data_IF_163571236500
#
_entry.id   IF_163571236500
#
_cell.length_a   1.000
_cell.length_b   1.000
_cell.length_c   1.000
_cell.angle_alpha   90.00
_cell.angle_beta   90.00
_cell.angle_gamma   90.00
#
_symmetry.space_group_name_H-M   'P 1'
#
loop_
_entity.id
_entity.type
_entity.pdbx_description
1 polymer ?
#
# COMPACT_ATOMS: atom_id res chain seq x y z
N UNK A 1 24.73 -48.97 23.01
CA UNK A 1 24.52 -47.79 24.18
C UNK A 1 22.99 -48.19 24.87
N UNK A 2 22.47 -47.84 25.60
CA UNK A 2 21.39 -48.48 25.92
C UNK A 2 19.87 -47.61 26.14
N UNK A 3 18.39 -47.65 26.21
CA UNK A 3 17.94 -46.68 25.84
C UNK A 3 17.59 -45.35 26.55
N UNK A 4 17.89 -45.82 27.74
CA UNK A 4 17.90 -45.03 29.22
C UNK A 4 18.89 -43.69 28.60
N UNK A 5 19.88 -44.25 28.10
CA UNK A 5 21.11 -43.28 28.34
C UNK A 5 21.26 -42.81 26.46
N UNK A 6 20.50 -42.58 25.69
CA UNK A 6 19.79 -41.97 24.06
C UNK A 6 18.94 -41.04 24.73
N UNK A 7 17.66 -41.66 25.52
CA UNK A 7 16.71 -40.31 26.04
C UNK A 7 17.63 -39.39 27.08
N UNK A 8 18.69 -39.79 27.60
CA UNK A 8 19.23 -38.54 27.97
C UNK A 8 19.96 -37.65 27.73
N UNK A 9 20.40 -38.39 27.22
CA UNK A 9 21.13 -37.39 25.76
C UNK A 9 20.74 -36.24 25.57
N UNK A 10 18.58 -36.56 24.74
CA UNK A 10 18.56 -35.84 23.97
C UNK A 10 17.48 -35.13 25.36
N UNK A 11 17.19 -35.39 26.45
CA UNK A 11 17.07 -34.09 27.59
C UNK A 11 18.35 -33.77 27.87
N UNK A 12 19.11 -33.20 28.29
CA UNK A 12 20.20 -33.02 28.26
C UNK A 12 20.64 -31.53 26.97
N UNK A 13 19.80 -32.00 25.83
CA UNK A 13 19.72 -31.25 24.89
C UNK A 13 18.69 -30.80 24.75
N UNK A 14 17.91 -30.51 25.94
CA UNK A 14 16.36 -30.04 25.89
C UNK A 14 15.27 -30.41 24.33
N UNK A 15 15.93 -32.14 24.18
CA UNK A 15 14.62 -32.07 22.59
C UNK A 15 14.35 -33.63 23.21
N UNK A 16 12.62 -33.74 22.75
CA UNK A 16 11.64 -34.80 23.39
C UNK A 16 11.90 -35.65 22.37
N UNK A 17 11.76 -37.07 22.64
CA UNK A 17 11.89 -37.98 21.75
C UNK A 17 10.63 -38.90 21.46
N UNK A 18 10.23 -39.16 20.99
CA UNK A 18 9.27 -40.19 20.34
C UNK A 18 9.59 -41.25 20.80
N UNK A 19 8.49 -42.35 20.73
CA UNK A 19 9.14 -44.06 20.73
C UNK A 19 9.63 -44.84 19.56
N UNK A 20 8.59 -43.76 18.83
CA UNK A 20 9.24 -44.17 17.15
C UNK A 20 10.80 -43.67 16.22
N UNK A 21 10.81 -42.75 17.28
CA UNK A 21 11.97 -42.35 16.80
C UNK A 21 13.28 -42.82 17.08
N UNK A 22 12.99 -43.35 18.75
CA UNK A 22 13.66 -43.87 19.68
C UNK A 22 14.42 -45.12 19.34
N UNK A 23 13.54 -46.37 18.53
CA UNK A 23 13.85 -47.23 18.06
C UNK A 23 14.31 -47.27 16.76
N UNK A 24 14.54 -46.14 16.32
CA UNK A 24 15.40 -45.98 14.90
C UNK A 24 16.93 -45.22 15.02
N UNK A 25 17.11 -45.62 16.48
CA UNK A 25 18.95 -44.18 16.43
C UNK A 25 19.52 -45.79 17.12
N UNK A 26 21.05 -45.77 16.40
CA UNK A 26 21.54 -46.57 17.02
C UNK A 26 22.72 -45.49 16.96
N UNK A 27 23.82 -46.20 18.65
CA UNK A 27 24.81 -45.68 18.53
C UNK A 27 25.69 -44.74 17.60
N UNK A 28 25.57 -45.32 16.36
CA UNK A 28 26.72 -44.81 15.07
C UNK A 28 26.06 -43.52 14.46
N UNK A 29 24.29 -43.18 14.72
CA UNK A 29 23.42 -42.13 14.48
C UNK A 29 23.21 -41.07 15.22
N UNK A 30 23.15 -41.45 16.30
CA UNK A 30 22.56 -40.26 17.32
C UNK A 30 23.30 -38.81 17.28
N UNK A 31 24.81 -38.92 16.93
CA UNK A 31 24.90 -37.16 16.76
C UNK A 31 24.21 -36.70 15.41
N UNK A 32 23.60 -37.85 14.63
CA UNK A 32 22.62 -36.51 13.15
C UNK A 32 21.06 -36.57 13.98
N UNK A 33 20.96 -37.21 14.73
CA UNK A 33 19.54 -36.72 15.37
C UNK A 33 19.74 -35.58 16.38
N UNK A 34 20.88 -35.22 16.84
CA UNK A 34 21.32 -34.19 18.16
C UNK A 34 21.41 -33.34 17.65
N UNK A 35 22.26 -33.19 16.88
CA UNK A 35 23.11 -32.35 15.40
C UNK A 35 22.02 -32.08 14.66
N UNK A 36 20.89 -32.04 13.69
CA UNK A 36 19.62 -31.17 13.56
C UNK A 36 19.98 -29.88 13.71
N UNK A 37 21.25 -29.38 14.07
CA UNK A 37 20.79 -27.59 13.70
C UNK A 37 20.11 -27.84 12.16
N UNK A 38 18.85 -26.95 12.46
CA UNK A 38 17.57 -26.99 11.46
C UNK A 38 18.33 -26.21 10.75
N UNK A 39 18.89 -26.36 9.29
CA UNK A 39 18.89 -25.49 8.46
C UNK A 39 18.15 -24.58 8.31
N UNK A 40 18.25 -23.31 8.10
CA UNK A 40 17.00 -22.51 8.01
C UNK A 40 16.35 -22.59 6.86
N UNK A 41 15.23 -23.12 7.34
CA UNK A 41 14.10 -23.25 6.39
C UNK A 41 13.87 -22.09 5.11
N UNK A 42 14.58 -22.61 4.14
CA UNK A 42 14.51 -22.03 3.07
C UNK A 42 12.94 -21.33 2.91
N UNK A 43 12.57 -20.25 3.48
CA UNK A 43 11.36 -19.23 3.41
C UNK A 43 10.07 -19.23 1.95
N UNK A 44 9.42 -20.34 2.42
CA UNK A 44 8.54 -20.44 1.60
C UNK A 44 7.49 -18.98 1.15
N UNK A 45 7.79 -17.81 0.51
CA UNK A 45 7.35 -17.17 -0.39
C UNK A 45 6.13 -17.66 -1.09
N UNK A 46 4.55 -16.95 -0.52
CA UNK A 46 3.55 -17.18 -1.21
C UNK A 46 2.80 -15.81 -1.31
N UNK A 47 2.50 -16.03 -3.05
CA UNK A 47 1.91 -14.31 -3.63
C UNK A 47 0.25 -15.25 -3.60
N UNK A 48 -0.45 -13.88 -3.18
CA UNK A 48 -2.24 -14.22 -3.34
C UNK A 48 -2.30 -12.74 -3.77
N UNK A 49 -3.41 -12.85 -5.15
CA UNK A 49 -4.06 -11.50 -5.61
C UNK A 49 -5.04 -11.35 -5.11
N UNK A 50 -5.32 -9.98 -5.24
CA UNK A 50 -6.48 -9.60 -5.21
C UNK A 50 -7.31 -9.39 -6.41
N UNK A 51 -7.91 -9.97 -6.97
CA UNK A 51 -9.26 -9.75 -8.24
C UNK A 51 -10.00 -8.73 -7.59
N UNK A 52 -10.67 -7.66 -8.36
CA UNK A 52 -11.63 -6.85 -8.29
C UNK A 52 -12.82 -8.20 -8.98
N UNK A 53 -13.97 -8.30 -8.64
CA UNK A 53 -15.08 -8.81 -9.24
C UNK A 53 -15.15 -8.02 -10.44
N UNK A 54 -16.14 -8.83 -11.73
CA UNK A 54 -16.57 -7.95 -12.90
C UNK A 54 -17.44 -6.59 -12.84
N UNK A 55 -17.08 -5.53 -12.90
CA UNK A 55 -17.74 -4.38 -12.59
C UNK A 55 -19.29 -4.57 -13.57
N UNK A 56 -20.07 -4.10 -12.85
CA UNK A 56 -21.35 -4.40 -13.48
C UNK A 56 -21.44 -3.16 -14.78
N UNK A 57 -22.32 -3.78 -16.07
CA UNK A 57 -22.18 -3.04 -17.11
C UNK A 57 -23.20 -1.68 -17.04
N UNK A 58 -24.03 -1.94 -15.95
CA UNK A 58 -24.89 -0.63 -15.49
C UNK A 58 -25.33 -0.23 -13.94
N UNK A 59 -24.63 1.07 -14.02
CA UNK A 59 -24.90 1.46 -12.48
C UNK A 59 -26.11 2.55 -11.67
N UNK A 60 -26.02 2.08 -10.82
CA UNK A 60 -27.35 2.99 -9.90
C UNK A 60 -26.50 4.22 -9.59
N UNK A 61 -27.39 5.44 -9.57
CA UNK A 61 -26.62 6.52 -9.40
C UNK A 61 -26.03 7.21 -7.60
N UNK A 62 -27.07 6.08 -7.28
CA UNK A 62 -26.63 5.57 -5.47
C UNK A 62 -25.46 4.65 -5.18
N UNK A 63 -25.15 3.99 -5.96
CA UNK A 63 -23.53 3.38 -5.99
C UNK A 63 -22.33 4.26 -6.27
N UNK A 64 -22.47 4.89 -7.25
CA UNK A 64 -21.74 6.29 -7.50
C UNK A 64 -21.81 6.83 -6.74
N UNK A 65 -22.33 7.17 -5.53
CA UNK A 65 -22.56 8.58 -4.67
C UNK A 65 -22.07 7.33 -3.52
N UNK A 66 -22.28 6.17 -3.31
CA UNK A 66 -22.14 5.93 -2.03
C UNK A 66 -20.56 5.67 -2.51
N UNK A 67 -19.93 5.25 -3.41
CA UNK A 67 -18.22 4.68 -3.67
C UNK A 67 -17.63 6.22 -3.10
N UNK A 68 -18.45 7.46 -3.89
CA UNK A 68 -17.36 8.81 -3.67
C UNK A 68 -17.47 9.07 -2.09
N UNK A 69 -18.98 8.52 -1.09
CA UNK A 69 -18.93 9.42 0.01
C UNK A 69 -17.81 8.18 0.73
N UNK A 70 -17.70 6.96 0.26
CA UNK A 70 -16.69 5.68 1.21
C UNK A 70 -15.40 6.09 1.05
N UNK A 71 -15.14 6.70 -0.36
CA UNK A 71 -13.62 7.73 -0.02
C UNK A 71 -13.05 8.59 0.54
N UNK A 72 -14.30 9.65 0.68
CA UNK A 72 -14.22 10.79 1.05
C UNK A 72 -14.08 10.40 2.57
N UNK A 73 -15.34 9.85 3.39
CA UNK A 73 -15.04 9.34 4.81
C UNK A 73 -13.59 8.48 5.16
N UNK A 74 -13.42 7.81 4.32
CA UNK A 74 -11.88 7.00 4.73
C UNK A 74 -10.56 7.90 4.33
N UNK A 75 -10.40 9.14 3.62
CA UNK A 75 -9.42 10.08 3.66
C UNK A 75 -9.90 11.00 4.77
N UNK A 76 -11.00 11.52 5.18
CA UNK A 76 -11.18 12.51 6.04
C UNK A 76 -10.44 11.51 7.31
N UNK A 77 -10.82 10.20 7.47
CA UNK A 77 -10.21 9.51 8.71
C UNK A 77 -8.92 9.59 8.75
N UNK A 78 -8.05 9.44 7.81
CA UNK A 78 -6.55 9.24 7.96
C UNK A 78 -6.43 10.62 8.06
N UNK A 79 -7.03 11.91 7.69
CA UNK A 79 -6.85 13.41 7.76
C UNK A 79 -6.93 13.73 9.45
N UNK A 80 -7.99 13.48 10.41
CA UNK A 80 -8.56 13.31 11.46
C UNK A 80 -7.19 12.88 12.46
N UNK A 81 -6.71 11.15 12.06
CA UNK A 81 -5.46 10.83 12.88
C UNK A 81 -4.43 11.98 12.85
N UNK A 82 -4.42 13.17 11.79
CA UNK A 82 -3.13 14.44 11.97
C UNK A 82 -3.53 15.53 12.41
N UNK A 83 -4.63 15.84 12.42
CA UNK A 83 -5.21 17.33 12.55
C UNK A 83 -6.54 16.94 13.38
N UNK A 84 -6.69 18.18 14.46
CA UNK A 84 -8.23 18.70 14.65
C UNK A 84 -9.19 19.47 14.21
N UNK A 85 -9.87 19.01 13.28
CA UNK A 85 -10.89 19.38 12.65
C UNK A 85 -11.98 20.16 13.01
N UNK A 86 -12.96 20.87 12.38
CA UNK A 86 -14.06 21.44 12.78
C UNK A 86 -14.99 21.43 11.47
N UNK A 87 -16.18 21.05 11.66
CA UNK A 87 -17.60 20.80 11.00
C UNK A 87 -17.63 22.26 10.15
N UNK A 88 -17.64 22.65 8.68
CA UNK A 88 -18.22 23.66 8.03
C UNK A 88 -19.40 24.54 8.33
N UNK A 89 -20.26 23.52 8.99
CA UNK A 89 -21.47 24.41 9.45
C UNK A 89 -21.39 24.99 10.58
N UNK A 90 -20.46 24.34 11.57
CA UNK A 90 -20.03 25.04 12.83
C UNK A 90 -18.79 26.44 12.89
N UNK A 91 -18.14 26.34 11.97
CA UNK A 91 -16.89 27.35 11.76
C UNK A 91 -17.37 28.59 12.03
N UNK A 92 -18.86 29.48 11.67
CA UNK A 92 -18.85 30.76 12.31
C UNK A 92 -18.82 31.12 13.80
N UNK A 93 -18.89 29.72 14.63
CA UNK A 93 -18.38 30.34 15.79
C UNK A 93 -17.34 30.08 16.33
N UNK A 94 -16.31 29.93 14.97
CA UNK A 94 -14.57 29.53 15.33
C UNK A 94 -13.87 31.37 16.15
N UNK A 95 -13.19 31.45 16.66
CA UNK A 95 -12.11 32.76 16.58
C UNK A 95 -10.68 32.58 16.67
N UNK A 96 -10.27 32.94 15.51
CA UNK A 96 -8.85 32.19 15.35
C UNK A 96 -8.43 31.65 13.90
N UNK A 97 -7.42 30.94 14.39
CA UNK A 97 -7.25 29.61 13.09
C UNK A 97 -7.82 28.55 13.32
N UNK A 98 -8.18 28.14 12.21
CA UNK A 98 -9.46 26.72 12.18
C UNK A 98 -8.70 25.92 11.07
N UNK A 99 -9.19 24.48 11.43
CA UNK A 99 -8.61 23.58 10.62
C UNK A 99 -9.79 23.12 10.32
N UNK A 100 -9.87 22.43 8.85
CA UNK A 100 -11.45 21.89 8.14
C UNK A 100 -11.25 20.99 7.04
N UNK A 101 -11.61 19.32 7.20
CA UNK A 101 -11.16 18.97 5.88
C UNK A 101 -12.77 18.73 5.31
N UNK A 102 -12.22 19.19 4.22
CA UNK A 102 -13.24 18.75 2.72
C UNK A 102 -12.99 18.29 1.28
N UNK A 103 -13.53 18.05 0.65
CA UNK A 103 -13.25 17.55 -0.59
C UNK A 103 -13.49 18.73 -1.79
N UNK A 104 -12.79 19.01 -2.41
CA UNK A 104 -11.94 20.23 -3.62
C UNK A 104 -13.47 20.15 -4.60
N UNK A 105 -14.02 20.64 -4.97
CA UNK A 105 -15.11 20.34 -5.79
C UNK A 105 -15.55 21.60 -6.79
N UNK A 106 -14.68 22.47 -6.80
CA UNK A 106 -14.63 23.64 -7.80
C UNK A 106 -13.49 24.30 -7.95
N UNK A 107 -12.40 24.46 -8.85
CA UNK A 107 -11.68 25.51 -9.13
C UNK A 107 -12.13 27.04 -9.02
N UNK A 108 -11.33 28.14 -8.46
CA UNK A 108 -11.35 29.70 -9.12
C UNK A 108 -10.40 30.56 -8.54
N UNK A 109 -10.40 31.29 -9.32
CA UNK A 109 -9.01 31.88 -9.99
C UNK A 109 -8.12 32.49 -8.69
N UNK A 110 -8.62 32.11 -7.61
CA UNK A 110 -7.88 32.50 -6.70
C UNK A 110 -8.18 31.54 -5.22
N UNK A 111 -8.31 30.18 -5.68
CA UNK A 111 -8.21 28.84 -4.73
C UNK A 111 -9.39 28.11 -5.57
N UNK A 112 -10.29 27.53 -4.42
CA UNK A 112 -11.25 26.44 -4.70
C UNK A 112 -12.38 26.43 -3.68
N UNK A 113 -13.22 25.67 -4.20
CA UNK A 113 -14.57 25.23 -3.89
C UNK A 113 -14.57 24.02 -1.79
N UNK A 114 -14.02 24.10 -1.25
CA UNK A 114 -14.04 23.06 0.05
C UNK A 114 -15.60 22.54 0.44
N UNK A 115 -16.12 20.93 0.16
CA UNK A 115 -17.34 20.96 0.58
C UNK A 115 -17.09 20.02 2.01
N UNK A 116 -17.65 19.71 2.69
CA UNK A 116 -17.41 18.66 3.93
C UNK A 116 -18.71 18.05 4.53
N UNK A 117 -20.00 18.12 3.13
CA UNK A 117 -20.95 17.38 3.28
C UNK A 117 -21.95 18.08 4.06
N UNK A 118 -21.43 19.19 4.92
CA UNK A 118 -22.22 19.77 5.97
C UNK A 118 -22.75 21.47 5.50
N UNK A 119 -21.68 21.60 4.39
CA UNK A 119 -21.68 23.05 4.03
C UNK A 119 -20.74 23.17 3.02
N UNK A 120 -20.32 24.31 2.71
CA UNK A 120 -19.12 24.43 1.49
C UNK A 120 -19.05 25.70 1.72
N UNK A 121 -17.18 26.00 1.53
CA UNK A 121 -16.66 27.28 2.09
C UNK A 121 -15.33 28.27 0.79
N UNK A 122 -15.63 28.83 0.25
CA UNK A 122 -14.29 29.24 -0.68
C UNK A 122 -13.08 29.30 0.27
N UNK A 123 -12.04 29.09 -0.43
CA UNK A 123 -11.25 28.58 0.26
C UNK A 123 -9.88 29.29 -0.89
N UNK A 124 -9.39 30.83 -0.30
CA UNK A 124 -8.21 31.52 -1.09
C UNK A 124 -6.74 31.07 -0.80
N UNK A 125 -6.33 30.72 -1.68
CA UNK A 125 -4.39 29.72 -1.59
C UNK A 125 -3.89 30.07 -3.01
N UNK A 126 -2.35 30.01 -2.98
CA UNK A 126 -1.78 29.96 -4.14
C UNK A 126 -1.25 28.13 -4.64
N UNK A 127 -1.40 27.87 -3.38
CA UNK A 127 -1.41 26.15 -3.33
C UNK A 127 -1.85 25.48 -4.15
N UNK A 128 -1.45 24.83 -5.81
CA UNK A 128 -1.18 24.05 -6.45
C UNK A 128 -2.61 23.04 -5.79
N UNK A 129 -3.68 22.67 -6.10
CA UNK A 129 -5.08 21.49 -5.87
C UNK A 129 -5.66 20.87 -6.86
N UNK A 130 -6.19 19.69 -6.89
CA UNK A 130 -7.02 18.99 -8.08
C UNK A 130 -8.03 18.81 -7.74
N UNK A 131 -9.00 18.84 -8.02
CA UNK A 131 -10.78 18.41 -8.53
C UNK A 131 -10.92 17.26 -7.49
N UNK A 132 -11.47 17.15 -6.80
CA UNK A 132 -11.64 15.61 -5.93
C UNK A 132 -10.96 15.25 -4.71
N UNK A 133 -9.78 16.23 -4.92
CA UNK A 133 -8.97 16.05 -3.60
C UNK A 133 -9.66 15.85 -2.46
N UNK A 134 -9.22 15.54 -0.96
CA UNK A 134 -9.59 15.69 -0.04
C UNK A 134 -8.55 16.03 0.90
N UNK A 135 -8.80 17.20 1.46
CA UNK A 135 -7.61 17.82 2.12
C UNK A 135 -8.37 18.38 3.73
N UNK A 136 -7.18 18.31 4.62
CA UNK A 136 -7.36 19.37 5.86
C UNK A 136 -6.84 20.70 5.24
N UNK A 137 -7.88 21.99 5.53
CA UNK A 137 -7.29 23.15 5.03
C UNK A 137 -7.25 23.84 6.31
N UNK A 138 -6.09 24.37 6.88
CA UNK A 138 -5.72 25.55 7.78
C UNK A 138 -6.09 26.85 7.45
N UNK A 139 -6.56 27.85 8.31
CA UNK A 139 -6.73 29.19 7.81
C UNK A 139 -7.24 29.68 8.89
N UNK A 140 -7.81 31.04 7.65
CA UNK A 140 -8.42 32.36 9.25
C UNK A 140 -9.74 32.36 7.96
N UNK A 141 -10.56 32.71 8.75
CA UNK A 141 -12.01 33.25 7.76
C UNK A 141 -12.05 35.07 8.41
N UNK A 142 -12.09 35.45 6.49
CA UNK A 142 -12.42 36.67 6.75
C UNK A 142 -13.62 37.04 5.86
N UNK A 143 -14.86 37.53 6.22
CA UNK A 143 -15.70 37.96 4.88
C UNK A 143 -16.36 36.66 4.43
N UNK A 144 -16.43 35.16 4.88
CA UNK A 144 -17.14 34.53 4.32
C UNK A 144 -15.55 33.21 3.70
N UNK A 145 -14.67 34.45 3.20
CA UNK A 145 -13.55 33.50 2.71
C UNK A 145 -12.33 32.79 3.93
N UNK A 146 -12.37 31.24 3.51
CA UNK A 146 -10.99 30.61 4.61
C UNK A 146 -9.39 31.30 3.92
N UNK A 147 -9.26 32.26 4.34
CA UNK A 147 -7.38 32.17 3.63
C UNK A 147 -6.45 31.06 4.51
N UNK A 148 -6.25 30.66 3.34
CA UNK A 148 -5.39 28.74 3.73
C UNK A 148 -3.76 29.76 3.98
N UNK A 149 -3.34 29.32 5.20
CA UNK A 149 -2.39 29.28 5.79
C UNK A 149 -1.62 27.67 5.47
N UNK A 150 -2.34 26.80 5.16
CA UNK A 150 -1.71 25.62 5.62
C UNK A 150 -2.91 24.59 4.77
N UNK A 151 -2.04 23.93 3.39
CA UNK A 151 -2.89 22.40 2.94
C UNK A 151 -2.18 21.33 3.25
N UNK A 152 -2.96 20.73 3.84
CA UNK A 152 -2.72 18.71 4.82
C UNK A 152 -3.37 18.41 3.73
N UNK A 153 -2.45 17.10 3.70
CA UNK A 153 -2.54 15.81 2.71
C UNK A 153 -2.95 14.54 3.84
N UNK A 154 -3.90 14.08 3.23
CA UNK A 154 -4.00 12.10 3.95
C UNK A 154 -2.28 11.63 4.54
N UNK A 155 -1.31 11.47 3.87
CA UNK A 155 0.04 11.25 3.54
C UNK A 155 0.28 10.16 4.11
N UNK A 156 1.21 9.67 3.82
CA UNK A 156 1.82 8.12 4.39
C UNK A 156 2.16 8.89 6.04
N UNK A 157 2.11 8.37 6.99
CA UNK A 157 3.32 8.49 8.52
C UNK A 157 4.53 8.56 8.51
N UNK A 158 5.61 9.06 8.56
CA UNK A 158 6.93 8.79 8.80
C UNK A 158 7.21 7.60 9.72
N UNK A 159 6.59 7.15 10.59
CA UNK A 159 6.78 6.51 11.83
C UNK A 159 6.48 4.62 11.45
N UNK A 160 5.96 4.87 9.87
CA UNK A 160 5.28 3.37 9.14
C UNK A 160 6.79 2.57 9.33
N UNK A 161 6.19 1.28 9.69
CA UNK A 161 7.31 0.60 9.83
C UNK A 161 6.78 -0.88 8.46
N UNK A 162 7.78 -0.85 8.05
CA UNK A 162 7.17 -1.99 7.18
C UNK A 162 7.13 -3.67 7.17
N UNK A 163 6.64 -4.17 6.72
CA UNK A 163 6.96 -5.88 7.77
C UNK A 163 8.02 -6.08 7.16
N UNK A 164 8.63 -7.08 7.98
CA UNK A 164 10.05 -7.96 7.22
C UNK A 164 9.82 -8.82 6.91
N UNK A 165 10.12 -8.72 5.43
CA UNK A 165 9.64 -9.87 4.54
C UNK A 165 10.89 -10.62 3.76
N UNK A 166 11.22 -12.00 4.12
CA UNK A 166 12.36 -12.23 3.28
C UNK A 166 12.44 -13.12 2.16
N UNK A 167 13.02 -12.67 1.59
CA UNK A 167 13.24 -13.70 0.06
C UNK A 167 13.66 -12.60 -1.24
N UNK A 168 12.98 -12.85 -2.57
CA UNK A 168 13.19 -12.34 -3.30
C UNK A 168 11.65 -12.53 -4.78
N UNK A 169 11.63 -11.41 -5.36
CA UNK A 169 10.51 -11.08 -5.80
C UNK A 169 11.01 -10.64 -6.83
N UNK A 170 10.15 -11.37 -8.24
CA UNK A 170 11.01 -10.99 -9.94
C UNK A 170 9.93 -10.43 -10.29
N UNK A 171 9.80 -8.87 -10.88
CA UNK A 171 9.01 -8.36 -11.64
C UNK A 171 9.32 -8.17 -12.85
N UNK A 172 8.49 -8.40 -13.90
CA UNK A 172 9.04 -8.91 -15.44
C UNK A 172 7.41 -7.94 -16.11
N UNK A 173 8.19 -6.80 -17.32
CA UNK A 173 7.45 -6.75 -18.22
C UNK A 173 7.54 -6.75 -19.33
N UNK A 174 6.79 -7.26 -20.16
CA UNK A 174 7.41 -7.77 -21.52
C UNK A 174 6.46 -7.00 -22.58
N UNK A 175 7.21 -6.08 -22.95
CA UNK A 175 6.20 -5.08 -24.42
C UNK A 175 5.91 -6.03 -25.49
N UNK A 176 6.42 -7.29 -25.76
CA UNK A 176 5.75 -7.67 -27.30
C UNK A 176 4.36 -8.39 -26.59
N UNK A 177 4.05 -8.42 -25.23
CA UNK A 177 2.88 -8.91 -25.38
C UNK A 177 2.05 -8.79 -24.18
N UNK A 178 2.78 -7.51 -24.18
CA UNK A 178 2.11 -6.41 -23.01
C UNK A 178 1.46 -7.19 -21.61
N UNK A 179 2.31 -8.44 -21.44
CA UNK A 179 1.74 -9.27 -20.53
C UNK A 179 2.70 -8.69 -18.98
N UNK A 180 2.24 -8.11 -18.09
CA UNK A 180 3.22 -7.76 -17.01
C UNK A 180 3.38 -9.14 -15.73
N UNK A 181 4.46 -9.78 -15.55
CA UNK A 181 4.45 -10.70 -14.27
C UNK A 181 5.07 -10.32 -13.58
N UNK A 182 4.57 -11.44 -12.51
CA UNK A 182 5.05 -11.34 -10.94
C UNK A 182 5.36 -12.64 -10.61
N UNK A 183 6.54 -13.11 -9.96
CA UNK A 183 7.40 -14.80 -10.11
C UNK A 183 7.90 -14.64 -8.47
N UNK A 184 7.87 -15.87 -8.04
CA UNK A 184 8.82 -16.11 -6.72
C UNK A 184 8.84 -17.58 -6.72
N UNK A 185 10.59 -18.13 -7.49
CA UNK A 185 11.00 -19.15 -7.61
C UNK A 185 9.68 -20.22 -8.60
N UNK A 186 7.98 -20.30 -8.34
CA UNK A 186 7.12 -21.30 -8.63
C UNK A 186 7.00 -20.94 -10.25
N UNK A 187 7.82 -20.06 -10.93
CA UNK A 187 7.28 -19.64 -12.39
C UNK A 187 6.18 -18.20 -12.67
N UNK A 188 6.12 -17.72 -13.80
CA UNK A 188 5.25 -16.57 -13.69
C UNK A 188 3.91 -16.42 -13.54
N UNK A 189 3.59 -15.40 -12.50
CA UNK A 189 1.91 -15.19 -12.19
C UNK A 189 1.40 -13.84 -13.08
N UNK A 190 0.48 -13.81 -14.33
CA UNK A 190 0.51 -12.80 -14.99
C UNK A 190 -0.60 -11.90 -14.37
N UNK A 191 -0.48 -10.72 -14.51
CA UNK A 191 -1.19 -9.57 -14.29
C UNK A 191 -2.28 -8.96 -14.72
N UNK A 192 -3.41 -9.12 -14.86
CA UNK A 192 -4.47 -9.07 -15.35
C UNK A 192 -5.89 -8.20 -14.94
N UNK A 193 -5.52 -7.35 -14.10
CA UNK A 193 -5.90 -6.28 -13.33
C UNK A 193 -5.31 -4.78 -13.16
N UNK A 194 -5.91 -3.80 -13.22
CA UNK A 194 -5.13 -2.49 -13.40
C UNK A 194 -6.11 -1.40 -12.51
N UNK A 195 -5.56 -1.01 -11.52
CA UNK A 195 -4.70 -1.26 -10.66
C UNK A 195 -4.50 -2.97 -10.51
N UNK A 196 -3.51 -3.77 -9.60
CA UNK A 196 -4.14 -5.07 -9.27
C UNK A 196 -2.89 -5.10 -7.63
N UNK A 197 -3.80 -5.41 -7.15
CA UNK A 197 -3.03 -5.47 -5.32
C UNK A 197 -2.65 -6.85 -5.58
N UNK A 198 -1.49 -7.02 -4.60
CA UNK A 198 -0.94 -8.33 -4.49
C UNK A 198 -0.05 -8.59 -3.13
N UNK A 199 -0.52 -9.44 -2.53
CA UNK A 199 -0.06 -9.87 -0.99
C UNK A 199 0.92 -10.68 -0.93
N UNK A 200 2.03 -10.62 -0.47
CA UNK A 200 3.31 -11.26 -0.38
C UNK A 200 3.41 -11.66 1.05
N UNK A 201 3.14 -12.74 1.17
CA UNK A 201 3.44 -13.62 2.41
C UNK A 201 4.95 -14.24 2.37
N UNK A 202 5.20 -14.18 3.68
CA UNK A 202 6.86 -14.74 3.74
C UNK A 202 6.29 -14.76 5.81
N UNK A 203 6.94 -16.29 5.76
CA UNK A 203 7.11 -16.81 7.27
C UNK A 203 5.56 -16.14 7.97
N UNK A 204 5.57 -15.44 8.70
CA UNK A 204 4.55 -14.57 9.17
C UNK A 204 4.30 -13.18 9.29
N UNK A 205 4.73 -12.71 8.44
CA UNK A 205 4.74 -11.77 8.15
C UNK A 205 4.07 -11.35 6.73
N UNK A 206 3.29 -10.23 6.14
CA UNK A 206 2.40 -10.16 4.96
C UNK A 206 3.06 -8.67 4.77
N UNK A 207 3.39 -8.54 3.43
CA UNK A 207 3.60 -7.15 2.66
C UNK A 207 2.33 -7.12 1.68
N UNK A 208 2.65 -5.72 0.99
CA UNK A 208 1.58 -5.69 -0.23
C UNK A 208 2.61 -5.40 -1.25
N UNK A 209 1.87 -5.61 -2.32
CA UNK A 209 2.34 -4.78 -3.47
C UNK A 209 1.24 -4.37 -4.50
N UNK A 210 1.70 -3.39 -5.12
CA UNK A 210 0.35 -2.80 -5.86
C UNK A 210 1.16 -2.24 -7.29
N UNK A 211 0.08 -2.77 -7.88
CA UNK A 211 0.78 -2.50 -9.51
C UNK A 211 -0.52 -1.34 -10.43
N UNK A 212 0.20 -0.60 -10.81
CA UNK A 212 -0.24 0.10 -11.84
C UNK A 212 0.16 0.86 -12.84
N UNK A 213 -0.80 0.54 -13.93
CA UNK A 213 -0.19 1.45 -15.35
C UNK A 213 -0.80 2.61 -15.28
N UNK A 214 -0.40 3.62 -15.93
CA UNK A 214 -0.94 4.25 -16.60
C UNK A 214 -1.58 4.92 -17.77
N UNK A 215 -2.37 5.51 -18.35
CA UNK A 215 -2.98 5.70 -19.41
C UNK A 215 -2.02 6.75 -20.43
N UNK A 216 -1.39 7.28 -19.54
CA UNK A 216 -0.48 8.42 -20.02
C UNK A 216 0.86 8.42 -19.41
N UNK A 217 2.01 8.65 -20.17
CA UNK A 217 3.38 8.92 -19.09
C UNK A 217 3.29 9.97 -18.28
N UNK A 218 3.76 9.33 -16.67
CA UNK A 218 4.16 10.21 -15.89
C UNK A 218 5.20 10.19 -14.94
N UNK A 219 5.54 10.94 -14.32
CA UNK A 219 6.75 11.34 -13.54
C UNK A 219 6.61 10.85 -11.92
N UNK A 220 8.04 10.40 -11.32
CA UNK A 220 8.01 10.38 -10.28
C UNK A 220 7.27 11.69 -9.32
N UNK A 221 7.52 12.58 -9.73
CA UNK A 221 6.67 13.88 -8.90
C UNK A 221 5.14 13.51 -8.78
N UNK A 222 4.73 12.66 -9.81
CA UNK A 222 3.55 12.58 -9.98
C UNK A 222 2.83 11.41 -9.14
N UNK A 223 3.81 10.52 -9.45
CA UNK A 223 3.35 9.40 -8.18
C UNK A 223 3.51 9.84 -6.55
N UNK A 224 4.37 10.53 -6.50
CA UNK A 224 4.74 10.84 -4.94
C UNK A 224 3.29 11.37 -4.92
N UNK A 225 3.00 12.74 -5.60
CA UNK A 225 1.74 13.06 -5.11
C UNK A 225 0.42 12.23 -4.80
N UNK A 226 -0.06 11.37 -5.40
CA UNK A 226 -0.70 10.05 -5.48
C UNK A 226 -0.53 9.25 -4.07
N UNK A 227 0.49 8.94 -3.50
CA UNK A 227 1.18 8.12 -2.16
C UNK A 227 0.71 9.78 -1.44
N UNK A 228 1.17 11.14 -1.08
CA UNK A 228 0.67 12.05 -0.72
C UNK A 228 -0.82 11.75 -0.43
N UNK A 229 -1.28 12.11 -1.46
CA UNK A 229 -3.17 12.12 -1.27
C UNK A 229 -3.61 10.80 -1.05
N UNK A 230 -3.27 10.04 -1.19
CA UNK A 230 -3.55 8.60 -0.75
C UNK A 230 -4.68 8.04 -1.88
N UNK A 231 -4.09 8.40 -3.08
CA UNK A 231 -5.28 8.16 -4.27
C UNK A 231 -4.62 8.46 -5.24
N UNK A 232 -4.84 7.27 -6.35
CA UNK A 232 -4.47 7.49 -7.75
C UNK A 232 -5.82 8.37 -8.83
N UNK A 233 -5.47 9.20 -9.29
CA UNK A 233 -6.48 10.15 -10.18
C UNK A 233 -6.96 8.65 -11.61
N UNK A 234 -8.44 8.94 -11.56
CA UNK A 234 -9.12 7.86 -12.44
C UNK A 234 -9.83 8.53 -13.15
N UNK A 235 -9.93 8.29 -14.60
CA UNK A 235 -11.23 8.79 -15.48
C UNK A 235 -12.58 8.28 -14.26
N UNK A 236 -13.04 8.98 -14.41
CA UNK A 236 -14.72 8.93 -13.85
C UNK A 236 -15.82 7.67 -14.27
N UNK A 237 -15.14 6.85 -14.30
CA UNK A 237 -15.44 5.24 -14.81
C UNK A 237 -16.23 4.87 -13.09
N UNK A 238 -17.54 4.36 -13.49
CA UNK A 238 -18.46 4.31 -11.99
C UNK A 238 -18.08 2.58 -11.55
N UNK A 239 -17.31 2.63 -10.52
CA UNK A 239 -16.89 1.71 -9.31
C UNK A 239 -17.98 1.18 -8.62
N UNK A 240 -18.26 -0.51 -8.22
CA UNK A 240 -19.08 -0.87 -7.36
C UNK A 240 -18.14 -1.63 -6.69
N UNK A 241 -18.65 -1.25 -5.07
CA UNK A 241 -17.98 -1.97 -4.03
C UNK A 241 -16.53 -1.35 -3.27
N UNK A 242 -15.06 -2.50 -3.81
CA UNK A 242 -13.66 -1.46 -2.98
C UNK A 242 -13.66 -0.24 -4.13
N UNK A 243 -12.92 0.76 -3.31
CA UNK A 243 -12.46 1.92 -4.52
C UNK A 243 -10.70 1.50 -5.01
N UNK A 244 -10.64 0.69 -6.02
CA UNK A 244 -9.02 -0.04 -6.12
C UNK A 244 -7.61 1.25 -6.44
N UNK A 245 -8.48 2.05 -6.43
CA UNK A 245 -7.68 3.97 -6.66
C UNK A 245 -7.36 4.37 -5.19
N UNK A 246 -7.81 3.72 -4.17
CA UNK A 246 -7.83 4.48 -2.78
C UNK A 246 -6.51 3.35 -2.29
N UNK A 247 -5.54 4.32 -1.81
CA UNK A 247 -4.63 3.86 -1.42
C UNK A 247 -4.54 3.51 0.34
N UNK A 248 -5.42 2.74 0.44
CA UNK A 248 -5.80 2.23 1.87
C UNK A 248 -6.26 0.61 1.69
N UNK A 249 -5.41 0.12 2.13
CA UNK A 249 -3.75 -0.11 2.95
C UNK A 249 -2.57 0.51 2.01
N UNK A 250 -1.79 1.49 2.88
CA UNK A 250 -0.58 1.37 2.11
C UNK A 250 0.15 0.25 1.44
N UNK A 251 0.82 0.24 0.26
CA UNK A 251 1.59 -0.51 -0.30
C UNK A 251 2.98 -0.07 0.14
N UNK A 252 3.27 -1.33 0.36
CA UNK A 252 5.17 -1.82 0.52
C UNK A 252 5.98 -1.53 -0.17
N UNK A 253 5.61 -2.06 -1.37
CA UNK A 253 6.21 -2.05 -3.58
C UNK A 253 4.95 -1.58 -3.85
N UNK A 254 5.07 0.27 -4.73
CA UNK A 254 4.68 0.66 -5.89
C UNK A 254 4.90 0.49 -6.94
N UNK A 255 4.87 -0.75 -7.64
CA UNK A 255 4.82 -0.95 -9.24
C UNK A 255 4.26 0.26 -9.84
N UNK A 256 4.83 0.83 -10.56
CA UNK A 256 4.67 1.79 -11.47
C UNK A 256 5.00 1.82 -12.65
N UNK A 257 4.38 1.38 -13.96
CA UNK A 257 5.04 1.11 -15.17
C UNK A 257 4.92 2.33 -15.87
N UNK A 258 5.99 3.06 -16.35
CA UNK A 258 6.45 4.18 -17.25
C UNK A 258 7.20 3.42 -18.08
N UNK A 259 7.63 4.25 -19.17
CA UNK A 259 9.07 4.09 -19.80
C UNK A 259 10.13 3.95 -19.38
N UNK A 260 10.42 4.73 -18.18
CA UNK A 260 11.72 4.72 -17.64
C UNK A 260 11.89 4.01 -16.32
N UNK A 261 13.03 3.17 -16.35
CA UNK A 261 13.43 2.48 -15.39
C UNK A 261 14.03 3.44 -14.00
N UNK A 262 13.36 2.99 -12.80
CA UNK A 262 13.90 4.15 -11.80
C UNK A 262 13.42 3.11 -10.44
N UNK A 263 14.02 3.34 -9.55
CA UNK A 263 13.37 3.13 -8.06
C UNK A 263 13.52 3.96 -7.29
N UNK A 264 12.50 4.06 -5.87
CA UNK A 264 12.45 5.31 -4.97
C UNK A 264 11.95 5.20 -3.88
N UNK A 265 12.54 5.35 -2.88
CA UNK A 265 12.17 5.47 -1.61
C UNK A 265 10.79 6.72 -1.05
N UNK A 266 9.65 6.15 -0.74
CA UNK A 266 9.11 7.21 -0.15
C UNK A 266 7.99 6.74 0.97
N UNK A 267 8.14 7.40 1.85
CA UNK A 267 8.00 7.25 3.76
C UNK A 267 7.66 5.47 4.18
N UNK A 268 9.04 4.71 3.38
CA UNK A 268 8.48 3.40 3.59
C UNK A 268 7.90 2.66 2.50
N UNK A 269 7.25 3.01 1.42
CA UNK A 269 6.82 2.55 -0.06
C UNK A 269 8.33 2.58 -0.90
N UNK A 270 8.47 1.43 -1.65
CA UNK A 270 9.56 1.40 -2.66
C UNK A 270 8.77 1.40 -3.35
N UNK A 271 8.81 2.75 -4.53
CA UNK A 271 8.28 2.61 -6.06
C UNK A 271 9.30 1.82 -6.60
N UNK A 272 8.94 1.54 -7.59
CA UNK A 272 9.76 0.93 -9.16
C UNK A 272 8.70 0.73 -9.96
N UNK A 273 9.72 1.44 -11.61
CA UNK A 273 9.36 1.10 -12.74
C UNK A 273 10.43 0.64 -13.42
N UNK A 274 10.20 -0.24 -14.54
CA UNK A 274 10.94 -1.04 -14.69
C UNK A 274 11.15 -0.62 -16.43
N UNK A 275 10.05 0.72 -17.08
CA UNK A 275 10.43 0.55 -18.30
C UNK A 275 10.19 -0.92 -19.11
N UNK A 276 11.02 -1.30 -19.47
CA UNK A 276 10.95 -2.72 -19.97
C UNK A 276 12.04 -3.50 -19.35
N UNK A 277 11.74 -5.27 -19.19
CA UNK A 277 12.58 -6.05 -18.81
C UNK A 277 12.08 -6.63 -17.59
N UNK A 278 13.06 -6.64 -16.58
CA UNK A 278 13.17 -7.70 -15.81
C UNK A 278 13.67 -6.67 -14.24
N UNK A 279 13.07 -7.00 -13.13
CA UNK A 279 13.79 -6.30 -11.95
C UNK A 279 13.34 -7.55 -10.92
N UNK A 280 14.37 -7.66 -10.28
CA UNK A 280 15.13 -8.21 -9.07
C UNK A 280 14.67 -7.72 -7.35
N UNK A 281 13.66 -7.91 -6.85
CA UNK A 281 13.54 -7.21 -5.67
C UNK A 281 14.21 -8.11 -4.48
N UNK A 282 14.94 -8.01 -3.34
CA UNK A 282 15.39 -8.36 -2.63
C UNK A 282 14.52 -7.83 -1.16
N UNK A 283 13.54 -8.39 -1.18
CA UNK A 283 12.28 -8.01 0.08
C UNK A 283 13.08 -7.88 1.45
N UNK A 284 14.33 -8.37 2.06
CA UNK A 284 15.28 -8.30 2.67
C UNK A 284 15.58 -6.91 3.28
N UNK A 285 16.19 -6.28 1.87
CA UNK A 285 17.31 -4.82 2.04
C UNK A 285 16.12 -4.11 1.15
N UNK A 286 15.26 -4.68 0.99
CA UNK A 286 14.83 -3.64 -0.69
C UNK A 286 15.14 -2.70 -1.70
N UNK A 287 16.59 -4.12 -1.70
CA UNK A 287 17.09 -3.51 -3.08
C UNK A 287 16.95 -3.92 -4.55
N UNK A 288 16.98 -3.55 -5.33
CA UNK A 288 16.30 -4.16 -6.54
C UNK A 288 17.66 -3.83 -7.49
N UNK A 289 17.45 -5.13 -7.94
CA UNK A 289 18.76 -5.51 -9.18
C UNK A 289 17.77 -5.30 -10.60
N UNK A 290 17.71 -4.16 -12.08
CA UNK A 290 17.44 -4.17 -12.54
C UNK A 290 18.10 -5.49 -14.09
N UNK A 291 17.96 -6.37 -14.94
CA UNK A 291 18.10 -6.98 -15.81
C UNK A 291 17.51 -6.98 -17.15
#
# INVERSE_FOLDING_TARGET
MDRREIVQRFLVEGKLITPETLSKITEQNINNFISEKKEPRQDAITISFSYEKEQPTQFKSTEVVALYTKRFKKLRDLLMNKISAVSLQHIGKQIGDITVIGRIEKHDPKGFLLNDGTGSIVVSTKKNTFLGDVVGVRGRIKEGVLFAIEIIYPDIPLTRKRPHLVGTLTLTTNETTEKNALSIKKGPHIITTNPCWVTVKSNNNNGTLLYYQPSTPIDITTIKEWLQRRYIPHPLKPLVGNDPFLLNPIPDIFWVQTNEQFTHAYKGVLIISLGSGKAVINLNSSTVQFS
#
